data_IF_176331875799
#
_entry.id   IF_176331875799
#
_cell.length_a   1.000
_cell.length_b   1.000
_cell.length_c   1.000
_cell.angle_alpha   90.00
_cell.angle_beta   90.00
_cell.angle_gamma   90.00
#
_symmetry.space_group_name_H-M   'P 1'
#
loop_
_entity.id
_entity.type
_entity.pdbx_description
1 polymer ?
#
# COMPACT_ATOMS: atom_id res chain seq x y z
N UNK A 1 13.22 -17.95 -0.29
CA UNK A 1 12.89 -19.44 0.65
C UNK A 1 13.68 -17.93 2.03
N UNK A 2 14.47 -16.93 2.17
CA UNK A 2 14.95 -16.47 3.66
C UNK A 2 14.08 -15.46 4.17
N UNK A 3 12.89 -14.24 3.28
CA UNK A 3 12.35 -13.78 3.92
C UNK A 3 10.89 -14.69 4.68
N UNK A 4 10.48 -15.82 4.20
CA UNK A 4 9.68 -16.79 4.94
C UNK A 4 9.96 -16.99 6.48
N UNK A 5 11.30 -17.31 6.05
CA UNK A 5 12.15 -18.41 7.13
C UNK A 5 12.38 -17.19 8.17
N UNK A 6 12.65 -15.78 7.81
CA UNK A 6 12.76 -14.78 8.69
C UNK A 6 11.37 -14.23 9.43
N UNK A 7 10.37 -14.23 9.06
CA UNK A 7 9.14 -14.18 9.18
C UNK A 7 8.28 -14.64 10.22
N UNK A 8 8.69 -16.60 9.81
CA UNK A 8 8.18 -17.47 11.24
C UNK A 8 9.26 -16.90 11.86
N UNK A 9 10.13 -16.93 12.02
CA UNK A 9 11.37 -16.67 13.18
C UNK A 9 10.93 -15.59 13.71
N UNK A 10 10.18 -14.40 13.66
CA UNK A 10 9.63 -13.53 13.47
C UNK A 10 8.41 -13.77 14.73
N UNK A 11 7.79 -14.60 14.52
CA UNK A 11 6.00 -15.10 14.44
C UNK A 11 5.01 -14.60 13.72
N UNK A 12 6.11 -13.76 12.83
CA UNK A 12 4.86 -12.82 11.35
C UNK A 12 3.99 -14.31 10.44
N UNK A 13 2.73 -14.02 10.92
CA UNK A 13 2.00 -14.77 9.92
C UNK A 13 1.58 -14.31 8.71
N UNK A 14 2.15 -15.07 7.75
CA UNK A 14 1.77 -14.76 6.24
C UNK A 14 0.81 -15.66 5.45
N UNK A 15 0.25 -15.14 4.70
CA UNK A 15 -0.31 -16.12 3.59
C UNK A 15 0.27 -17.39 2.83
N UNK A 16 0.04 -18.44 2.59
CA UNK A 16 0.65 -19.89 2.07
C UNK A 16 1.50 -19.34 0.77
N UNK A 17 0.59 -18.28 0.12
CA UNK A 17 0.73 -18.04 -1.26
C UNK A 17 1.77 -16.57 -1.57
N UNK A 18 2.11 -16.04 -0.45
CA UNK A 18 2.32 -14.94 -0.44
C UNK A 18 4.06 -14.44 -1.12
N UNK A 19 4.01 -14.12 -1.89
CA UNK A 19 5.34 -13.60 -2.98
C UNK A 19 6.13 -13.18 -1.76
N UNK A 20 7.63 -12.85 -3.04
CA UNK A 20 9.00 -12.30 -2.11
C UNK A 20 8.59 -10.67 -1.82
N UNK A 21 7.87 -10.04 -2.29
CA UNK A 21 7.04 -8.77 -1.71
C UNK A 21 6.30 -8.29 -0.87
N UNK A 22 5.53 -9.46 -0.90
CA UNK A 22 4.04 -9.29 0.26
C UNK A 22 5.34 -10.19 1.95
N UNK A 23 6.24 -10.97 1.38
CA UNK A 23 6.91 -11.01 2.60
C UNK A 23 7.99 -9.85 3.04
N UNK A 24 8.31 -9.24 2.39
CA UNK A 24 9.34 -8.18 2.47
C UNK A 24 8.39 -7.18 3.13
N UNK A 25 7.29 -6.94 3.08
CA UNK A 25 6.73 -5.99 3.40
C UNK A 25 6.24 -6.42 4.97
N UNK A 26 5.75 -7.64 4.96
CA UNK A 26 5.04 -8.04 6.43
C UNK A 26 6.42 -8.20 7.39
N UNK A 27 7.24 -8.09 6.70
CA UNK A 27 8.53 -8.08 7.87
C UNK A 27 8.95 -6.76 8.29
N UNK A 28 8.94 -5.67 6.97
CA UNK A 28 8.91 -4.33 6.99
C UNK A 28 8.28 -3.67 8.46
N UNK A 29 7.29 -3.74 7.89
CA UNK A 29 6.01 -3.63 9.10
C UNK A 29 5.64 -3.92 10.35
N UNK A 30 6.17 -5.40 10.82
CA UNK A 30 6.88 -5.69 12.05
C UNK A 30 7.77 -5.65 12.78
N UNK A 31 8.78 -5.13 12.00
CA UNK A 31 10.10 -5.27 12.20
C UNK A 31 10.61 -3.65 11.81
N UNK A 32 10.48 -2.87 11.00
CA UNK A 32 11.06 -1.49 11.02
C UNK A 32 9.86 -0.34 10.83
N UNK A 33 9.33 -0.35 10.93
CA UNK A 33 7.86 0.23 10.83
C UNK A 33 7.98 0.87 12.49
N UNK A 34 7.81 0.15 13.46
CA UNK A 34 7.72 0.15 14.42
C UNK A 34 8.88 1.64 15.39
N UNK A 35 9.79 1.58 14.52
CA UNK A 35 10.79 2.14 14.94
C UNK A 35 11.16 3.66 13.93
N UNK A 36 10.09 3.65 13.01
CA UNK A 36 10.51 4.90 12.37
C UNK A 36 10.06 6.63 13.07
N UNK A 37 10.52 6.85 14.26
CA UNK A 37 9.94 7.90 14.72
C UNK A 37 10.37 9.32 14.11
N UNK A 38 11.70 9.72 13.47
CA UNK A 38 11.72 10.68 12.85
C UNK A 38 11.32 10.43 11.23
N UNK A 39 10.85 12.06 10.52
CA UNK A 39 10.28 12.17 9.38
C UNK A 39 11.06 11.04 8.16
N UNK A 40 10.62 10.39 7.86
CA UNK A 40 11.31 9.37 6.45
C UNK A 40 10.57 8.91 5.29
N UNK A 41 10.92 9.33 4.21
CA UNK A 41 10.39 8.39 3.37
C UNK A 41 11.15 6.94 2.33
N UNK A 42 10.17 6.66 2.74
CA UNK A 42 10.58 4.87 2.56
C UNK A 42 9.99 4.74 0.73
N UNK A 43 11.22 4.05 0.19
CA UNK A 43 11.06 4.14 -0.80
C UNK A 43 11.16 3.12 -2.30
N UNK A 44 10.94 2.50 -3.20
CA UNK A 44 11.28 0.94 -4.33
C UNK A 44 10.47 -0.05 -3.53
N UNK A 45 8.88 0.57 -3.40
CA UNK A 45 8.17 -0.78 -3.06
C UNK A 45 8.14 -1.65 -3.84
N UNK A 46 7.65 -3.27 -3.90
CA UNK A 46 7.82 -3.86 -4.11
C UNK A 46 6.81 -3.84 -5.44
N UNK A 47 6.82 -4.51 -6.64
CA UNK A 47 5.73 -4.23 -7.65
C UNK A 47 4.85 -4.70 -7.48
N UNK A 48 4.37 -6.09 -6.35
CA UNK A 48 2.99 -6.86 -6.12
C UNK A 48 2.27 -6.21 -5.44
N UNK A 49 2.81 -5.10 -4.56
CA UNK A 49 2.11 -4.14 -3.57
C UNK A 49 1.54 -2.65 -4.49
N UNK A 50 1.62 -2.49 -5.73
CA UNK A 50 1.51 -1.63 -6.22
C UNK A 50 1.12 -1.65 -7.41
N UNK A 51 -0.15 -2.20 -7.38
CA UNK A 51 -0.80 -2.90 -8.75
C UNK A 51 -0.73 -1.26 -9.70
N UNK A 52 -1.05 -0.12 -9.12
CA UNK A 52 -1.70 0.94 -10.01
C UNK A 52 -0.38 1.95 -10.39
N UNK A 53 1.07 1.34 -9.58
CA UNK A 53 2.36 2.26 -9.93
C UNK A 53 2.89 1.95 -10.98
N UNK A 54 3.29 2.83 -11.58
CA UNK A 54 4.50 2.48 -12.59
C UNK A 54 5.78 2.08 -12.01
N UNK A 55 6.04 0.75 -12.62
CA UNK A 55 7.50 0.30 -12.63
C UNK A 55 8.82 0.81 -12.74
N UNK A 56 9.63 0.78 -11.56
CA UNK A 56 10.92 1.63 -11.74
C UNK A 56 11.62 1.42 -13.23
N UNK A 57 12.04 2.23 -13.92
CA UNK A 57 12.79 2.20 -15.15
C UNK A 57 14.30 1.61 -14.31
N UNK A 58 14.69 1.80 -13.19
CA UNK A 58 15.81 1.15 -12.42
C UNK A 58 16.38 -0.02 -12.33
N UNK A 59 15.04 -0.70 -11.91
CA UNK A 59 14.84 -2.12 -11.40
C UNK A 59 13.48 -2.27 -11.43
N UNK A 60 12.92 -3.34 -12.24
CA UNK A 60 11.57 -3.20 -12.39
C UNK A 60 10.86 -4.38 -11.73
N UNK A 61 11.67 -4.76 -10.61
CA UNK A 61 10.93 -5.16 -9.56
C UNK A 61 10.11 -4.67 -8.55
N UNK A 62 10.53 -3.30 -8.46
CA UNK A 62 9.98 -2.55 -7.84
C UNK A 62 9.19 -1.44 -8.34
N UNK A 63 8.35 -0.33 -8.18
CA UNK A 63 7.53 0.61 -8.64
C UNK A 63 8.38 2.20 -8.01
N UNK A 64 7.93 3.08 -8.96
CA UNK A 64 8.30 4.76 -8.41
C UNK A 64 7.37 4.90 -7.02
N UNK A 65 7.63 4.64 -6.08
CA UNK A 65 6.43 4.87 -4.81
C UNK A 65 7.19 5.27 -3.75
N UNK A 66 7.00 6.19 -3.15
CA UNK A 66 7.08 6.33 -1.74
C UNK A 66 5.94 6.36 -0.82
N UNK A 67 6.67 5.93 0.83
CA UNK A 67 5.40 6.39 1.42
C UNK A 67 6.72 7.49 2.78
N UNK A 68 5.56 8.13 3.37
CA UNK A 68 6.10 9.23 4.16
C UNK A 68 5.45 9.28 5.54
N UNK A 69 6.75 8.43 6.56
CA UNK A 69 6.31 8.20 8.15
C UNK A 69 6.80 9.50 8.98
N UNK A 70 6.15 9.66 9.70
CA UNK A 70 6.40 10.39 10.97
C UNK A 70 5.87 10.06 12.09
N UNK A 71 6.82 9.75 13.04
CA UNK A 71 5.99 9.81 14.62
C UNK A 71 5.56 7.97 14.17
N UNK A 72 6.13 6.66 13.60
CA UNK A 72 5.76 5.56 13.25
C UNK A 72 3.97 5.85 12.53
N UNK A 73 3.55 6.66 12.38
CA UNK A 73 2.48 6.60 11.11
C UNK A 73 2.73 7.25 9.85
N UNK A 74 2.32 6.55 8.65
CA UNK A 74 1.72 6.99 7.23
C UNK A 74 1.17 8.03 7.36
N UNK A 75 2.18 8.78 6.88
CA UNK A 75 1.12 10.56 6.88
C UNK A 75 1.03 10.73 5.34
N UNK A 76 1.73 10.43 4.76
CA UNK A 76 1.34 10.30 2.60
C UNK A 76 2.24 9.53 2.27
N UNK A 77 1.72 9.08 0.79
CA UNK A 77 1.63 7.47 0.25
C UNK A 77 1.90 8.39 -1.21
N UNK A 78 2.85 8.07 -2.27
CA UNK A 78 2.72 8.96 -3.52
C UNK A 78 3.24 7.82 -4.37
N UNK A 79 2.97 8.14 -5.86
CA UNK A 79 3.68 7.08 -7.02
C UNK A 79 3.32 7.67 -8.64
N UNK A 80 4.53 7.63 -9.42
CA UNK A 80 4.62 7.60 -10.43
C UNK A 80 2.80 6.45 -11.16
N UNK A 81 2.19 7.21 -11.65
CA UNK A 81 0.71 6.69 -11.79
C UNK A 81 1.26 5.57 -13.34
N UNK A 82 0.38 4.67 -13.24
CA UNK A 82 0.64 3.52 -14.29
C UNK A 82 -0.12 4.12 -15.25
N UNK A 83 0.46 4.25 -16.41
CA UNK A 83 0.00 4.89 -17.68
C UNK A 83 0.25 4.29 -19.13
N UNK A 84 -0.23 3.07 -18.72
CA UNK A 84 0.13 1.80 -20.21
C UNK A 84 -1.05 0.73 -19.69
N UNK A 85 -2.02 0.77 -20.42
CA UNK A 85 -2.95 0.50 -19.90
C UNK A 85 -3.07 -1.16 -20.35
N UNK A 86 -1.67 -1.71 -21.25
CA UNK A 86 -1.74 -2.76 -21.02
C UNK A 86 -1.09 -3.71 -19.86
N UNK A 87 0.38 -2.84 -19.51
CA UNK A 87 0.82 -3.27 -18.47
C UNK A 87 -0.48 -3.28 -17.17
N UNK A 88 -1.12 -2.34 -16.85
CA UNK A 88 -2.47 -2.09 -16.30
C UNK A 88 -3.60 -3.36 -16.06
N UNK A 89 -3.76 -3.62 -17.47
CA UNK A 89 -4.88 -4.82 -17.66
C UNK A 89 -4.14 -6.44 -17.32
N UNK A 90 -2.74 -6.70 -17.67
CA UNK A 90 -1.58 -7.67 -16.69
C UNK A 90 -1.93 -7.37 -15.36
N UNK A 91 -1.26 -6.62 -14.83
CA UNK A 91 -1.72 -6.45 -13.23
C UNK A 91 -2.72 -6.41 -12.50
N UNK A 92 -4.11 -5.93 -12.99
CA UNK A 92 -5.40 -6.38 -12.75
C UNK A 92 -5.90 -8.26 -12.87
N UNK A 93 -5.39 -8.45 -14.12
CA UNK A 93 -5.71 -10.40 -13.72
C UNK A 93 -4.39 -11.03 -13.05
N UNK A 94 -3.11 -10.54 -12.96
CA UNK A 94 -2.39 -10.81 -11.32
C UNK A 94 -3.25 -11.14 -10.11
N UNK A 95 -4.24 -9.60 -9.62
CA UNK A 95 -4.43 -9.34 -8.41
C UNK A 95 -5.93 -10.05 -8.69
N UNK A 96 -6.65 -11.07 -9.66
CA UNK A 96 -7.36 -12.03 -9.71
C UNK A 96 -7.27 -12.66 -9.44
N UNK A 97 -5.93 -13.12 -10.32
CA UNK A 97 -5.34 -14.72 -9.71
C UNK A 97 -5.10 -14.58 -8.21
N UNK A 98 -4.35 -14.02 -7.45
CA UNK A 98 -4.37 -14.08 -6.05
C UNK A 98 -5.47 -13.66 -5.40
N UNK A 99 -6.74 -12.73 -5.21
CA UNK A 99 -7.95 -13.04 -4.83
C UNK A 99 -8.76 -14.51 -4.77
N UNK A 100 -8.51 -15.43 -6.24
CA UNK A 100 -8.88 -16.76 -6.34
C UNK A 100 -8.13 -17.96 -5.86
N UNK A 101 -6.94 -17.12 -5.09
CA UNK A 101 -5.91 -17.93 -4.28
C UNK A 101 -6.17 -17.51 -3.04
N UNK A 102 -7.22 -16.93 -2.46
CA UNK A 102 -7.88 -16.40 -1.38
C UNK A 102 -7.33 -14.95 -0.85
N UNK A 103 -6.41 -14.18 -1.26
CA UNK A 103 -5.95 -13.12 -1.10
C UNK A 103 -7.03 -11.74 -0.69
N UNK A 104 -7.87 -11.79 0.15
CA UNK A 104 -8.94 -10.44 0.14
C UNK A 104 -8.86 -9.39 -0.10
N UNK A 105 -7.50 -9.03 -0.28
CA UNK A 105 -6.93 -7.56 -0.46
C UNK A 105 -6.82 -7.28 -1.50
N UNK A 106 -6.85 -8.19 -2.35
CA UNK A 106 -6.52 -8.40 -4.12
C UNK A 106 -7.63 -7.76 -4.63
N UNK A 107 -7.36 -6.57 -5.45
CA UNK A 107 -8.12 -5.89 -6.41
C UNK A 107 -8.63 -6.50 -7.55
N UNK A 108 -10.25 -6.15 -7.99
CA UNK A 108 -10.96 -6.45 -8.75
C UNK A 108 -10.76 -5.61 -10.14
N UNK A 109 -11.05 -6.35 -10.96
CA UNK A 109 -10.73 -6.16 -12.58
C UNK A 109 -12.15 -4.94 -12.63
N UNK A 110 -11.08 -3.89 -12.89
CA UNK A 110 -11.91 -2.21 -13.41
C UNK A 110 -11.45 -2.32 -14.89
N UNK A 111 -12.52 -2.76 -15.93
CA UNK A 111 -12.82 -2.54 -17.29
C UNK A 111 -12.66 -1.34 -17.36
N UNK A 112 -13.98 -0.33 -17.18
CA UNK A 112 -13.72 1.07 -17.16
C UNK A 112 -12.49 2.02 -17.53
N UNK A 113 -11.44 1.25 -16.12
CA UNK A 113 -10.52 2.55 -15.66
C UNK A 113 -9.40 1.68 -16.80
N UNK A 114 -9.46 1.07 -17.22
CA UNK A 114 -8.36 0.84 -18.08
C UNK A 114 -8.85 1.14 -19.51
N UNK A 115 -10.34 1.20 -20.38
CA UNK A 115 -10.70 1.57 -20.97
C UNK A 115 -10.41 3.28 -21.13
N UNK A 116 -10.11 3.65 -20.11
CA UNK A 116 -10.32 5.31 -19.45
C UNK A 116 -8.39 5.37 -20.14
N UNK A 117 -7.78 4.49 -19.81
CA UNK A 117 -6.36 4.84 -19.72
C UNK A 117 -5.90 4.46 -21.48
N UNK A 118 -7.16 3.97 -22.19
CA UNK A 118 -6.48 3.54 -23.71
C UNK A 118 -7.29 5.03 -24.65
N UNK A 119 -7.27 5.80 -23.91
CA UNK A 119 -7.60 7.32 -24.25
C UNK A 119 -6.39 8.14 -23.79
N UNK A 120 -5.39 7.81 -23.42
CA UNK A 120 -4.21 8.39 -23.25
C UNK A 120 -4.27 8.97 -21.54
N UNK A 121 -3.02 8.52 -20.91
CA UNK A 121 -3.04 9.52 -19.91
C UNK A 121 -1.10 10.08 -19.92
N UNK A 122 -1.04 11.69 -19.84
CA UNK A 122 0.30 11.75 -19.84
C UNK A 122 1.06 11.20 -18.74
N UNK A 123 2.62 11.38 -18.59
CA UNK A 123 3.27 11.00 -17.16
C UNK A 123 2.43 11.60 -16.35
N UNK A 124 2.14 10.92 -14.99
CA UNK A 124 1.34 11.49 -14.38
C UNK A 124 1.91 11.34 -12.77
N UNK A 125 2.00 11.65 -11.43
CA UNK A 125 2.18 11.36 -10.30
C UNK A 125 0.77 11.65 -9.59
N UNK A 126 0.45 10.86 -8.68
CA UNK A 126 -0.24 11.04 -7.26
C UNK A 126 0.15 10.61 -6.31
N UNK A 127 -0.84 11.64 -5.16
CA UNK A 127 -0.16 11.90 -3.92
C UNK A 127 -1.11 11.74 -2.83
N UNK A 128 -1.84 11.05 -1.85
CA UNK A 128 -2.67 10.88 -1.17
C UNK A 128 -1.66 11.91 0.49
N UNK A 129 -2.48 12.72 1.19
CA UNK A 129 -1.82 13.10 2.52
C UNK A 129 -2.75 12.92 3.09
N UNK A 130 -2.56 12.15 4.62
CA UNK A 130 -3.84 11.48 5.63
C UNK A 130 -4.16 12.85 6.21
N UNK A 131 -5.06 13.42 6.33
CA UNK A 131 -5.23 14.72 6.91
C UNK A 131 -5.21 14.72 8.10
N UNK A 132 -6.45 13.69 8.51
CA UNK A 132 -6.87 13.18 9.85
C UNK A 132 -5.68 12.90 11.04
N UNK A 133 -4.22 11.78 10.45
CA UNK A 133 -3.17 11.78 11.03
C UNK A 133 -2.09 13.02 10.97
N UNK A 134 -2.34 13.45 9.67
CA UNK A 134 -1.50 14.77 9.96
C UNK A 134 -1.70 15.86 11.35
N UNK A 135 -3.14 16.02 11.30
CA UNK A 135 -4.03 16.61 12.63
C UNK A 135 -3.72 16.29 13.78
N UNK A 136 -3.62 14.65 14.00
CA UNK A 136 -3.12 14.00 15.28
C UNK A 136 -1.64 14.47 15.35
N UNK A 137 -0.66 14.59 14.55
CA UNK A 137 0.45 14.88 14.66
C UNK A 137 0.95 16.12 14.94
N UNK A 138 0.16 16.85 15.14
CA UNK A 138 0.18 18.10 15.03
C UNK A 138 -0.42 18.97 16.27
N UNK A 139 -1.31 18.36 16.43
CA UNK A 139 -1.98 17.79 18.13
C UNK A 139 -1.47 17.14 19.50
N UNK A 140 -0.67 16.54 19.15
CA UNK A 140 -0.81 15.27 19.92
C UNK A 140 -1.65 14.29 20.14
N UNK A 141 -2.98 14.16 19.61
CA UNK A 141 -3.99 13.28 19.65
C UNK A 141 -3.48 12.01 19.68
N UNK A 142 -3.85 11.14 20.04
CA UNK A 142 -3.39 9.73 20.59
C UNK A 142 -4.22 8.69 19.58
N UNK A 143 -5.67 9.25 19.62
CA UNK A 143 -6.55 8.36 18.36
C UNK A 143 -6.88 9.31 17.27
N UNK A 144 -7.20 8.94 16.55
CA UNK A 144 -7.91 9.44 15.03
C UNK A 144 -9.38 9.80 15.23
N UNK A 145 -10.65 9.06 16.17
CA UNK A 145 -11.45 9.51 16.77
C UNK A 145 -11.50 10.82 17.66
N UNK A 146 -10.42 11.71 17.55
CA UNK A 146 -9.83 12.74 18.56
C UNK A 146 -10.26 14.05 17.60
N UNK A 147 -9.95 13.61 16.58
CA UNK A 147 -9.46 14.93 15.25
C UNK A 147 -10.67 14.25 14.18
N UNK A 148 -11.48 13.53 14.09
CA UNK A 148 -12.48 13.50 12.79
C UNK A 148 -13.39 14.24 13.55
N UNK A 149 -14.23 15.28 13.25
CA UNK A 149 -15.53 15.98 13.55
C UNK A 149 -16.81 15.02 13.95
N UNK A 150 -17.01 14.36 13.32
CA UNK A 150 -18.36 13.33 13.12
C UNK A 150 -17.98 11.60 12.86
N UNK A 151 -17.10 11.17 13.76
CA UNK A 151 -16.50 9.92 13.95
C UNK A 151 -18.03 9.01 13.97
N UNK A 152 -17.77 7.77 12.71
CA UNK A 152 -18.77 6.68 13.02
C UNK A 152 -18.46 5.90 14.35
N UNK A 153 -19.92 5.70 15.22
CA UNK A 153 -19.71 4.59 15.79
C UNK A 153 -20.66 3.28 15.76
N UNK A 154 -20.33 2.38 16.57
CA UNK A 154 -21.29 1.09 16.35
C UNK A 154 -22.12 1.62 17.02
N UNK A 155 -23.75 1.25 15.82
CA UNK A 155 -25.15 1.76 16.43
C UNK A 155 -25.02 0.76 17.88
N UNK A 156 -25.99 1.77 19.06
CA UNK A 156 -26.03 1.54 20.30
C UNK A 156 -27.24 0.01 20.01
N UNK A 157 -26.79 -0.83 20.74
CA UNK A 157 -27.70 -1.68 20.74
C UNK A 157 -27.29 -3.47 19.55
N UNK A 158 -26.31 -2.92 18.36
CA UNK A 158 -25.88 -4.19 17.67
C UNK A 158 -25.01 -5.03 18.29
N UNK A 159 -25.23 -6.31 18.36
CA UNK A 159 -24.69 -7.51 19.12
C UNK A 159 -22.89 -7.68 18.67
#
# INVERSE_FOLDING_TARGET
MLFRSLAASRGITVHPNATAGHLLAAVFEAVVEPHLVQPIFVTQFPIELSPLARRSDRDPRFVDRFELFVARHEIANAFSELNDPEDQRGRFEEQLRARAAGDAEAHAMDADYVRALEHGMPPTAGEGIGIDRLVMLLTGATSIREVILFPHLRPEGAP
#
